data_IF_325726380993
#
_entry.id   IF_325726380993
#
_cell.length_a   1.000
_cell.length_b   1.000
_cell.length_c   1.000
_cell.angle_alpha   90.00
_cell.angle_beta   90.00
_cell.angle_gamma   90.00
#
_symmetry.space_group_name_H-M   'P 1'
#
loop_
_entity.id
_entity.type
_entity.pdbx_description
1 polymer ?
#
# COMPACT_ATOMS: atom_id res chain seq x y z
N UNK A 1 -4.91 10.22 -6.64
CA UNK A 1 -3.80 8.77 -6.52
C UNK A 1 -4.64 7.64 -6.34
N UNK A 2 -5.58 6.72 -6.85
CA UNK A 2 -6.54 5.55 -6.84
C UNK A 2 -5.51 4.32 -6.35
N UNK A 3 -4.76 4.58 -7.09
CA UNK A 3 -3.80 2.95 -6.78
C UNK A 3 -3.54 2.80 -5.20
N UNK A 4 -2.95 3.96 -5.08
CA UNK A 4 -2.30 4.00 -3.65
C UNK A 4 -3.02 4.06 -2.65
N UNK A 5 -3.97 4.50 -2.40
CA UNK A 5 -5.22 4.46 -1.63
C UNK A 5 -5.68 2.86 -2.25
N UNK A 6 -6.32 2.53 -3.38
CA UNK A 6 -6.46 0.94 -2.90
C UNK A 6 -5.56 -0.28 -2.20
N UNK A 7 -4.17 0.14 -2.65
CA UNK A 7 -3.60 -0.75 -1.81
C UNK A 7 -3.55 -0.56 -0.54
N UNK A 8 -3.83 0.51 0.31
CA UNK A 8 -4.19 0.47 1.68
C UNK A 8 -5.25 0.28 2.12
N UNK A 9 -6.58 -0.07 1.26
CA UNK A 9 -8.04 0.00 1.90
C UNK A 9 -8.03 -1.54 2.41
N UNK A 10 -7.11 -2.37 2.35
CA UNK A 10 -7.20 -3.56 2.72
C UNK A 10 -6.86 -3.85 4.55
N UNK A 11 -5.79 -2.84 4.48
CA UNK A 11 -5.06 -2.87 6.07
C UNK A 11 -5.86 -2.36 7.09
N UNK A 12 -6.54 -1.67 7.09
CA UNK A 12 -7.60 -2.05 8.18
C UNK A 12 -8.26 -3.13 9.07
N UNK A 13 -8.39 -3.87 7.73
CA UNK A 13 -9.45 -5.33 8.02
C UNK A 13 -8.40 -6.32 8.55
N UNK A 14 -6.58 -6.22 8.23
CA UNK A 14 -6.12 -6.90 8.92
C UNK A 14 -5.27 -6.12 10.49
N UNK A 15 -6.50 -5.11 10.59
CA UNK A 15 -6.06 -4.80 12.18
C UNK A 15 -4.22 -3.82 11.83
N UNK A 16 -4.12 -3.43 10.80
CA UNK A 16 -2.60 -2.85 10.41
C UNK A 16 -3.17 -1.05 9.87
N UNK A 17 -2.35 -0.83 10.59
CA UNK A 17 -2.35 1.45 10.24
C UNK A 17 -1.10 1.52 9.36
N UNK A 18 -1.63 2.49 8.02
CA UNK A 18 -0.96 2.42 6.73
C UNK A 18 0.11 4.02 7.07
N UNK A 19 -0.24 4.74 7.78
CA UNK A 19 0.42 5.93 8.25
C UNK A 19 1.96 5.22 8.13
N UNK A 20 2.41 4.14 9.43
CA UNK A 20 3.87 4.08 10.06
C UNK A 20 4.53 3.50 8.42
N UNK A 21 3.85 2.52 7.71
CA UNK A 21 3.94 2.40 5.96
C UNK A 21 4.69 3.19 5.20
N UNK A 22 3.74 4.48 4.87
CA UNK A 22 3.69 5.40 4.24
C UNK A 22 5.03 6.35 4.47
N UNK A 23 5.29 6.77 5.50
CA UNK A 23 6.74 6.85 6.18
C UNK A 23 7.85 7.20 6.06
N UNK A 24 7.73 5.38 5.83
CA UNK A 24 8.63 4.58 6.02
C UNK A 24 9.33 4.42 4.35
N UNK A 25 8.24 4.37 3.39
CA UNK A 25 8.73 5.08 1.91
C UNK A 25 8.77 6.27 1.87
N UNK A 26 8.42 7.46 2.85
CA UNK A 26 8.07 8.92 2.39
C UNK A 26 7.85 8.92 1.24
N UNK A 27 5.93 8.55 1.74
CA UNK A 27 5.16 9.01 1.16
C UNK A 27 4.26 10.18 2.26
N UNK A 28 3.97 11.15 2.10
CA UNK A 28 3.05 12.05 2.97
C UNK A 28 1.62 11.38 3.27
N UNK A 29 1.08 10.72 4.20
CA UNK A 29 -0.33 10.98 3.93
C UNK A 29 -1.17 11.66 3.32
N UNK A 30 -0.79 13.62 3.59
CA UNK A 30 -1.28 14.35 2.87
C UNK A 30 -1.25 14.42 1.01
N UNK A 31 -0.58 13.65 0.71
CA UNK A 31 0.02 13.43 -0.89
C UNK A 31 -1.97 12.50 -1.26
N UNK A 32 -1.98 11.73 -0.64
CA UNK A 32 -3.55 10.67 -1.01
C UNK A 32 -4.60 11.61 -0.95
N UNK A 33 -4.69 12.90 -0.51
CA UNK A 33 -5.98 13.30 -0.16
C UNK A 33 -5.76 14.90 -1.20
N UNK A 34 -4.27 14.62 -1.78
CA UNK A 34 -4.41 16.05 -2.90
C UNK A 34 -4.14 15.01 -4.66
N UNK A 35 -5.21 15.54 -5.17
CA UNK A 35 -5.75 15.61 -6.53
C UNK A 35 -4.77 15.78 -7.08
N UNK A 36 -3.68 16.87 -7.09
CA UNK A 36 -2.60 17.37 -8.23
C UNK A 36 -1.48 16.56 -7.20
N UNK A 37 -0.88 15.87 -6.34
CA UNK A 37 -0.15 15.54 -6.02
C UNK A 37 0.02 14.49 -6.96
N UNK A 38 1.86 13.89 -7.08
CA UNK A 38 2.41 12.87 -7.95
C UNK A 38 3.46 12.10 -6.86
N UNK A 39 3.10 10.82 -6.82
CA UNK A 39 3.75 10.31 -6.18
C UNK A 39 4.86 9.45 -7.09
N UNK A 40 5.84 9.65 -7.29
CA UNK A 40 7.07 8.90 -7.18
C UNK A 40 7.02 7.14 -7.75
N UNK A 41 7.38 6.85 -9.22
CA UNK A 41 7.36 5.30 -9.30
C UNK A 41 8.06 4.72 -8.39
N UNK A 42 9.41 5.38 -7.86
CA UNK A 42 10.45 4.76 -6.67
C UNK A 42 9.49 4.64 -5.61
N UNK A 43 8.66 5.70 -5.09
CA UNK A 43 8.49 5.64 -3.80
C UNK A 43 7.16 4.55 -3.99
N UNK A 44 6.41 4.58 -4.96
CA UNK A 44 5.13 4.35 -4.96
C UNK A 44 5.44 2.13 -5.10
N UNK A 45 6.49 2.34 -5.94
CA UNK A 45 7.05 0.40 -5.73
C UNK A 45 7.85 0.15 -4.78
N UNK A 46 8.53 0.90 -4.04
CA UNK A 46 9.07 0.58 -2.73
C UNK A 46 7.84 0.44 -1.60
N UNK A 47 6.51 1.08 -1.67
CA UNK A 47 5.43 0.63 -0.93
C UNK A 47 4.57 -0.54 -1.41
N UNK A 48 4.66 -0.93 -2.51
CA UNK A 48 4.27 -2.26 -3.05
C UNK A 48 4.80 -3.62 -2.33
N UNK A 49 6.22 -3.44 -2.50
CA UNK A 49 7.52 -4.12 -2.26
C UNK A 49 6.87 -4.19 -0.90
N UNK A 50 7.06 -3.50 0.15
CA UNK A 50 6.86 -3.43 1.34
C UNK A 50 5.93 -3.99 1.94
N UNK A 51 4.31 -3.63 1.38
CA UNK A 51 3.19 -4.00 1.78
C UNK A 51 3.10 -5.71 1.69
N UNK A 52 3.69 -6.43 0.27
CA UNK A 52 4.05 -7.49 -0.02
C UNK A 52 4.42 -8.45 1.25
N UNK A 53 6.03 -7.77 1.24
CA UNK A 53 6.37 -8.14 2.45
C UNK A 53 6.08 -8.29 4.10
N UNK A 54 5.36 -7.64 4.47
CA UNK A 54 4.66 -7.05 5.82
C UNK A 54 3.28 -7.74 5.98
N UNK A 55 2.81 -8.40 4.56
CA UNK A 55 1.37 -9.20 4.83
C UNK A 55 1.40 -10.69 4.16
N UNK A 56 3.09 -10.39 3.17
CA UNK A 56 2.90 -11.77 2.80
C UNK A 56 1.87 -12.07 1.67
N UNK A 57 0.96 -11.07 0.78
CA UNK A 57 -0.17 -10.94 0.21
C UNK A 57 -0.55 -10.20 -0.42
N UNK A 58 0.02 -10.38 -2.09
CA UNK A 58 0.03 -9.19 -3.13
C UNK A 58 -1.14 -9.19 -3.46
N UNK A 59 -2.52 -9.37 -3.01
CA UNK A 59 -3.84 -8.96 -3.08
C UNK A 59 -4.40 -7.50 -2.20
N UNK A 60 -2.96 -7.17 -1.08
CA UNK A 60 -3.13 -6.68 0.21
C UNK A 60 -4.07 -6.66 1.24
N UNK A 61 -5.14 -7.99 1.16
CA UNK A 61 -6.20 -7.97 2.29
C UNK A 61 -7.10 -7.21 1.15
N UNK A 62 -7.37 -7.28 -0.10
CA UNK A 62 -8.20 -6.92 -0.94
C UNK A 62 -9.59 -8.49 -1.26
N UNK A 63 -8.86 -9.58 -1.11
CA UNK A 63 -9.47 -10.40 -1.58
C UNK A 63 -9.96 -11.39 -0.20
N UNK A 64 -11.13 -12.29 -0.28
CA UNK A 64 -11.34 -13.78 0.92
C UNK A 64 -10.24 -14.22 1.30
N UNK A 65 -9.37 -14.38 0.37
CA UNK A 65 -8.00 -15.43 0.51
C UNK A 65 -6.69 -14.60 0.45
N UNK A 66 -5.57 -14.83 0.81
CA UNK A 66 -4.54 -14.32 0.57
C UNK A 66 -3.82 -14.46 -0.70
N UNK A 67 -3.05 -13.58 -1.63
CA UNK A 67 -2.80 -14.31 -2.63
C UNK A 67 -0.75 -14.07 -2.38
N UNK A 68 -0.57 -15.05 -2.09
CA UNK A 68 1.13 -14.88 -1.57
C UNK A 68 2.09 -14.40 -3.15
N UNK A 69 3.13 -14.03 -1.64
CA UNK A 69 3.88 -13.29 -2.72
C UNK A 69 4.69 -14.26 -3.83
N UNK A 70 5.23 -13.73 -5.15
CA UNK A 70 5.25 -14.98 -6.08
C UNK A 70 4.11 -15.52 -7.05
N UNK A 71 3.19 -15.11 -6.75
CA UNK A 71 1.73 -15.21 -7.39
C UNK A 71 1.73 -14.39 -8.98
N UNK A 72 1.98 -13.29 -8.86
CA UNK A 72 2.69 -12.44 -9.83
C UNK A 72 3.86 -12.19 -10.49
#
# INVERSE_FOLDING_TARGET
MGFVQGMLAGLPRQGLDALPLLERVGIAASDLDNLAARIPVERYAALYNLLNNELDDEGFGLFSWPMRCGSF
#
